data_IF_974769535092
#
_entry.id   IF_974769535092
#
_cell.length_a   1.000
_cell.length_b   1.000
_cell.length_c   1.000
_cell.angle_alpha   90.00
_cell.angle_beta   90.00
_cell.angle_gamma   90.00
#
_symmetry.space_group_name_H-M   'P 1'
#
loop_
_entity.id
_entity.type
_entity.pdbx_description
1 polymer ?
#
# COMPACT_ATOMS: atom_id res chain seq x y z
N UNK A 1 -1.62 23.62 0.88
CA UNK A 1 -1.66 22.81 2.40
C UNK A 1 -0.95 21.19 2.38
N UNK A 2 0.06 21.27 3.40
CA UNK A 2 1.45 20.62 4.06
C UNK A 2 0.00 19.26 4.42
N UNK A 3 0.08 17.99 3.72
CA UNK A 3 0.03 16.97 4.06
C UNK A 3 0.62 16.82 4.94
N UNK A 4 0.22 16.32 6.28
CA UNK A 4 1.27 15.99 7.69
C UNK A 4 1.90 14.83 6.86
N UNK A 5 3.13 14.22 6.67
CA UNK A 5 3.69 12.72 6.33
C UNK A 5 3.46 11.80 7.29
N UNK A 6 2.87 11.99 8.35
CA UNK A 6 2.24 10.80 8.37
C UNK A 6 1.04 10.20 8.10
N UNK A 7 -0.03 11.33 7.79
CA UNK A 7 -1.13 10.79 7.06
C UNK A 7 -0.98 10.05 5.41
N UNK A 8 0.14 11.16 4.55
CA UNK A 8 0.52 9.87 3.46
C UNK A 8 1.35 8.48 3.97
N UNK A 9 1.79 8.35 4.80
CA UNK A 9 2.70 7.45 5.55
C UNK A 9 1.05 5.87 5.70
N UNK A 10 0.09 6.65 6.32
CA UNK A 10 -1.04 5.93 6.16
C UNK A 10 -1.84 5.31 5.23
N UNK A 11 -1.70 5.92 4.31
CA UNK A 11 -2.49 5.70 2.95
C UNK A 11 -2.60 3.88 2.25
N UNK A 12 -1.25 3.80 2.17
CA UNK A 12 -1.31 2.40 1.96
C UNK A 12 -1.32 1.22 2.69
N UNK A 13 -1.74 1.66 3.79
CA UNK A 13 -2.04 0.58 5.03
C UNK A 13 -3.73 0.59 5.06
N UNK A 14 -4.00 1.97 5.12
CA UNK A 14 -5.48 1.68 5.02
C UNK A 14 -6.36 1.28 3.96
N UNK A 15 -5.48 1.07 2.35
CA UNK A 15 -5.69 0.43 1.16
C UNK A 15 -5.90 -0.79 1.55
N UNK A 16 -4.72 -1.56 2.20
CA UNK A 16 -4.33 -2.85 2.42
C UNK A 16 -6.12 -3.64 3.70
N UNK A 17 -6.24 -2.68 4.31
CA UNK A 17 -6.89 -2.85 5.83
C UNK A 17 -8.18 -2.85 4.72
N UNK A 18 -8.87 -2.24 4.33
CA UNK A 18 -9.98 -1.91 3.52
C UNK A 18 -10.35 -3.31 2.59
N UNK A 19 -8.68 -3.81 1.71
CA UNK A 19 -8.78 -4.45 0.79
C UNK A 19 -9.10 -6.03 1.99
N UNK A 20 -8.38 -5.83 2.81
CA UNK A 20 -8.60 -7.33 3.38
C UNK A 20 -9.72 -7.28 4.19
N UNK A 21 -10.62 -6.32 4.88
CA UNK A 21 -11.86 -5.94 5.22
C UNK A 21 -13.07 -6.73 3.89
N UNK A 22 -12.73 -6.11 2.94
CA UNK A 22 -13.60 -6.42 1.76
C UNK A 22 -13.61 -8.31 1.79
N UNK A 23 -12.43 -8.62 0.99
CA UNK A 23 -12.47 -9.97 1.39
C UNK A 23 -12.93 -10.98 2.35
N UNK A 24 -12.63 -10.80 3.82
CA UNK A 24 -13.33 -11.37 5.04
C UNK A 24 -15.19 -11.06 4.40
N UNK A 25 -15.24 -10.21 4.40
CA UNK A 25 -16.54 -9.51 4.34
C UNK A 25 -17.19 -10.57 3.13
N UNK A 26 -16.56 -10.72 2.03
CA UNK A 26 -16.58 -11.59 0.56
C UNK A 26 -17.21 -13.56 1.35
N UNK A 27 -16.44 -13.53 2.08
CA UNK A 27 -16.72 -14.88 2.82
C UNK A 27 -18.08 -14.87 3.77
N UNK A 28 -18.39 -13.89 4.22
CA UNK A 28 -19.61 -13.66 4.98
C UNK A 28 -21.25 -13.37 4.14
N UNK A 29 -20.99 -13.15 3.14
CA UNK A 29 -21.91 -13.01 2.00
C UNK A 29 -21.97 -14.27 1.06
N UNK A 30 -23.53 -14.82 1.14
CA UNK A 30 -23.97 -15.72 0.56
C UNK A 30 -23.30 -15.88 -0.72
N UNK A 31 -23.42 -17.07 -1.50
CA UNK A 31 -22.94 -17.24 -3.12
C UNK A 31 -23.56 -16.89 -3.93
N UNK A 32 -23.42 -14.95 -4.21
CA UNK A 32 -24.05 -14.58 -5.82
C UNK A 32 -23.06 -13.67 -5.93
N UNK A 33 -23.59 -12.89 -6.87
CA UNK A 33 -23.21 -11.94 -7.76
C UNK A 33 -22.18 -10.81 -7.15
N UNK A 34 -22.58 -10.37 -5.50
CA UNK A 34 -22.02 -9.48 -4.54
C UNK A 34 -20.54 -10.36 -4.40
N UNK A 35 -20.61 -11.29 -3.82
CA UNK A 35 -19.31 -12.15 -3.25
C UNK A 35 -18.24 -11.68 -4.37
N UNK A 36 -18.89 -12.01 -5.76
CA UNK A 36 -17.45 -11.88 -6.68
C UNK A 36 -16.93 -10.69 -6.67
N UNK A 37 -18.08 -9.44 -6.60
CA UNK A 37 -17.89 -7.86 -6.49
C UNK A 37 -16.88 -7.62 -5.65
N UNK A 38 -17.18 -8.40 -4.61
CA UNK A 38 -16.42 -8.31 -3.23
C UNK A 38 -15.04 -8.64 -3.14
N UNK A 39 -14.84 -9.57 -3.50
CA UNK A 39 -13.45 -10.33 -4.49
C UNK A 39 -12.50 -9.62 -5.03
N UNK A 40 -13.46 -9.22 -6.31
CA UNK A 40 -12.42 -8.23 -7.00
C UNK A 40 -12.27 -7.17 -6.44
N UNK A 41 -12.81 -6.73 -6.24
CA UNK A 41 -12.41 -5.08 -5.34
C UNK A 41 -11.91 -4.79 -4.31
N UNK A 42 -11.75 -6.10 -3.41
CA UNK A 42 -10.62 -6.25 -2.77
C UNK A 42 -9.29 -6.63 -2.83
N UNK A 43 -9.40 -7.98 -4.16
CA UNK A 43 -8.02 -8.03 -4.29
C UNK A 43 -7.21 -6.49 -5.35
N UNK A 44 -8.13 -6.08 -5.44
CA UNK A 44 -7.38 -4.93 -6.63
C UNK A 44 -6.96 -3.80 -5.39
N UNK A 45 -8.10 -3.56 -4.25
CA UNK A 45 -7.19 -2.96 -3.19
C UNK A 45 -6.07 -3.52 -2.48
N UNK A 46 -6.21 -5.01 -2.32
CA UNK A 46 -5.04 -5.02 -2.11
C UNK A 46 -3.57 -5.30 -3.05
N UNK A 47 -3.75 -5.11 -4.44
CA UNK A 47 -3.03 -4.68 -5.45
C UNK A 47 -2.43 -3.79 -5.10
N UNK A 48 -3.35 -2.63 -4.89
CA UNK A 48 -3.02 -1.38 -5.23
C UNK A 48 -2.33 -0.95 -3.76
N UNK A 49 -2.55 -1.20 -2.43
CA UNK A 49 -2.09 -0.92 -1.41
C UNK A 49 -0.38 -1.62 -1.70
N UNK A 50 -0.33 -3.03 -1.84
CA UNK A 50 0.51 -3.74 -1.86
C UNK A 50 1.97 -2.63 -3.10
N UNK A 51 1.96 -2.25 -4.00
CA UNK A 51 2.33 -1.71 -5.13
C UNK A 51 2.63 0.03 -4.38
N UNK A 52 1.75 0.36 -4.20
CA UNK A 52 1.49 1.56 -3.34
C UNK A 52 3.33 1.72 -2.08
N UNK A 53 2.99 0.76 -1.49
CA UNK A 53 3.82 0.24 -0.35
C UNK A 53 5.01 -0.53 -0.81
N UNK A 54 5.32 -1.21 -2.12
CA UNK A 54 7.00 -0.82 -2.85
C UNK A 54 6.91 -0.18 -3.23
N UNK A 55 6.79 0.63 -4.02
CA UNK A 55 7.32 1.67 -4.65
C UNK A 55 7.93 2.74 -3.45
N UNK A 56 7.03 3.20 -2.38
CA UNK A 56 7.39 3.55 -1.47
C UNK A 56 8.96 3.01 -0.39
N UNK A 57 8.79 1.79 -0.48
CA UNK A 57 10.05 0.77 0.00
C UNK A 57 11.06 1.55 -0.90
N UNK A 58 11.05 1.49 -2.10
CA UNK A 58 12.36 1.61 -2.80
C UNK A 58 12.52 3.05 -2.47
N UNK A 59 11.57 3.88 -2.62
CA UNK A 59 12.17 5.32 -2.29
C UNK A 59 12.83 5.31 -1.11
N UNK A 60 12.59 4.86 -0.21
CA UNK A 60 13.61 4.89 1.20
C UNK A 60 14.94 4.25 0.97
N UNK A 61 15.01 3.27 0.29
CA UNK A 61 15.98 2.04 -0.55
C UNK A 61 17.04 3.36 -1.25
N UNK A 62 16.51 4.06 -2.12
CA UNK A 62 17.59 4.79 -3.46
C UNK A 62 17.74 6.34 -2.19
N UNK A 63 17.00 6.89 -1.35
CA UNK A 63 17.47 7.96 -0.38
C UNK A 63 18.52 7.85 0.23
N UNK A 64 18.90 6.18 0.79
CA UNK A 64 19.90 5.65 2.00
C UNK A 64 20.95 5.45 1.18
N UNK A 65 21.05 4.54 -0.12
CA UNK A 65 22.41 4.96 -1.46
C UNK A 65 22.88 6.13 -1.80
N UNK A 66 22.02 6.98 -1.91
CA UNK A 66 22.51 8.40 -2.49
C UNK A 66 23.01 9.03 -1.25
N UNK A 67 22.47 8.85 -0.33
CA UNK A 67 23.06 9.73 1.06
C UNK A 67 24.43 9.37 1.26
N UNK A 68 24.91 7.86 1.05
CA UNK A 68 25.81 7.37 1.83
C UNK A 68 27.27 7.51 0.58
N UNK A 69 26.99 7.32 -1.25
CA UNK A 69 27.56 7.26 -1.65
C UNK A 69 28.31 9.68 -1.85
N UNK A 70 27.04 10.22 -1.31
CA UNK A 70 27.45 12.03 -1.25
C UNK A 70 28.63 11.71 -0.02
N UNK A 71 28.91 10.89 0.89
CA UNK A 71 29.92 11.52 1.77
C UNK A 71 31.24 10.93 1.46
N UNK A 72 31.07 9.79 0.78
CA UNK A 72 32.08 9.03 0.14
C UNK A 72 32.77 9.29 -0.78
N UNK A 73 32.38 10.05 -1.60
CA UNK A 73 33.08 11.39 -2.79
C UNK A 73 34.03 12.51 -2.13
N UNK A 74 33.13 12.85 -0.70
CA UNK A 74 34.13 13.65 0.16
C UNK A 74 35.14 13.38 0.84
N UNK A 75 35.54 12.33 0.92
CA UNK A 75 36.65 11.73 1.55
C UNK A 75 38.33 11.33 0.75
#
# INVERSE_FOLDING_TARGET
MWISRPIYELLPYLYMLVGAGLLAAAWLVDAGIWSSLFLVVGALSLMGGLVLWLRRKDYRTKQAEYDSRSLDDKI
#
